data_IF_793715677150
#
_entry.id   IF_793715677150
#
_cell.length_a   1.000
_cell.length_b   1.000
_cell.length_c   1.000
_cell.angle_alpha   90.00
_cell.angle_beta   90.00
_cell.angle_gamma   90.00
#
_symmetry.space_group_name_H-M   'P 1'
#
loop_
_entity.id
_entity.type
_entity.pdbx_description
1 polymer ?
#
# COMPACT_ATOMS: atom_id res chain seq x y z
N UNK A 1 7.20 -2.73 -6.84
CA UNK A 1 5.94 -2.69 -6.21
C UNK A 1 5.55 -4.00 -5.90
N UNK A 2 4.72 -4.10 -4.92
CA UNK A 2 4.52 -5.60 -4.29
C UNK A 2 2.64 -5.68 -5.11
N UNK A 3 2.89 -6.86 -5.46
CA UNK A 3 1.22 -6.87 -6.29
C UNK A 3 0.43 -7.98 -5.70
N UNK A 4 -0.65 -8.30 -5.45
CA UNK A 4 -1.36 -9.55 -4.90
C UNK A 4 -2.35 -10.24 -6.43
N UNK A 5 -1.31 -11.06 -6.77
CA UNK A 5 -2.03 -11.18 -8.44
C UNK A 5 -3.08 -13.17 -7.93
N UNK A 6 -3.83 -13.31 -8.89
CA UNK A 6 -4.33 -14.23 -8.90
C UNK A 6 -3.91 -14.95 -10.64
N UNK A 7 -3.80 -16.66 -10.00
CA UNK A 7 -3.00 -17.08 -11.34
C UNK A 7 -4.10 -17.92 -11.60
N UNK A 8 -4.59 -18.25 -13.19
CA UNK A 8 -5.24 -18.96 -13.89
C UNK A 8 -6.04 -20.24 -13.46
N UNK A 9 -4.93 -21.18 -13.11
CA UNK A 9 -5.09 -22.34 -11.45
C UNK A 9 -5.88 -21.89 -10.49
N UNK A 10 -6.45 -20.68 -10.17
CA UNK A 10 -7.53 -19.70 -9.06
C UNK A 10 -6.64 -19.76 -7.72
N UNK A 11 -4.66 -19.87 -7.81
CA UNK A 11 -4.52 -19.47 -6.76
C UNK A 11 -3.71 -18.29 -6.29
N UNK A 12 -3.43 -17.69 -5.46
CA UNK A 12 -3.56 -16.37 -5.09
C UNK A 12 -1.72 -16.33 -4.73
N UNK A 13 -0.62 -15.21 -4.98
CA UNK A 13 0.80 -14.82 -5.11
C UNK A 13 0.93 -13.83 -4.69
N UNK A 14 1.77 -13.18 -3.64
CA UNK A 14 2.11 -11.63 -3.38
C UNK A 14 3.56 -11.73 -4.32
N UNK A 15 3.56 -10.84 -5.65
CA UNK A 15 5.42 -10.89 -5.92
C UNK A 15 5.52 -9.78 -6.34
N UNK A 16 6.81 -9.40 -6.05
CA UNK A 16 7.34 -7.84 -6.63
C UNK A 16 7.91 -7.44 -7.81
N UNK A 17 7.40 -6.96 -8.73
CA UNK A 17 7.13 -6.58 -9.62
C UNK A 17 7.86 -5.07 -9.62
N UNK A 18 9.39 -5.04 -10.40
CA UNK A 18 9.96 -4.06 -10.85
C UNK A 18 9.92 -3.28 -12.29
N UNK A 19 9.42 -3.98 -13.38
CA UNK A 19 9.47 -3.45 -14.24
C UNK A 19 8.15 -3.09 -15.14
N UNK A 20 7.05 -2.95 -14.20
CA UNK A 20 5.62 -2.76 -14.46
C UNK A 20 5.49 -0.99 -13.95
N UNK A 21 5.63 -0.23 -14.16
CA UNK A 21 5.30 1.07 -13.42
C UNK A 21 3.97 1.48 -13.52
N UNK A 22 3.15 1.04 -15.06
CA UNK A 22 1.82 1.40 -14.75
C UNK A 22 0.89 -0.04 -14.39
N UNK A 23 0.94 -0.61 -13.68
CA UNK A 23 0.20 -1.74 -13.29
C UNK A 23 -0.97 -1.43 -11.80
N UNK A 24 -2.15 -1.79 -13.03
CA UNK A 24 -3.57 -1.75 -12.49
C UNK A 24 -4.45 -3.02 -11.56
N UNK A 25 -5.09 -2.63 -10.80
CA UNK A 25 -6.04 -3.81 -10.06
C UNK A 25 -7.27 -4.20 -11.90
N UNK A 26 -7.42 -5.43 -11.57
CA UNK A 26 -7.90 -5.83 -12.98
C UNK A 26 -6.85 -6.11 -14.47
N UNK A 27 -5.96 -5.72 -13.92
CA UNK A 27 -4.98 -5.76 -15.13
C UNK A 27 -4.29 -7.27 -15.62
N UNK A 28 -4.61 -7.88 -16.78
CA UNK A 28 -3.98 -9.38 -16.92
C UNK A 28 -2.40 -9.86 -17.28
N UNK A 29 -1.74 -10.27 -16.33
CA UNK A 29 -0.16 -10.52 -16.87
C UNK A 29 -0.27 -11.47 -18.42
N UNK A 30 0.97 -11.36 -18.75
CA UNK A 30 1.68 -12.24 -19.52
C UNK A 30 0.93 -13.78 -19.37
N UNK A 31 1.81 -14.09 -18.41
CA UNK A 31 1.10 -15.21 -17.84
C UNK A 31 -0.11 -15.99 -17.61
N UNK A 32 -1.12 -14.63 -17.88
CA UNK A 32 -2.86 -14.96 -17.76
C UNK A 32 -3.10 -15.23 -16.43
N UNK A 33 -2.49 -14.51 -15.28
CA UNK A 33 -2.66 -14.07 -13.94
C UNK A 33 -3.19 -12.56 -13.97
N UNK A 34 -4.26 -12.54 -12.91
CA UNK A 34 -4.99 -11.06 -12.85
C UNK A 34 -4.49 -10.41 -11.78
N UNK A 35 -4.57 -9.20 -11.80
CA UNK A 35 -3.69 -8.25 -10.51
C UNK A 35 -5.21 -7.85 -9.86
N UNK A 36 -5.46 -8.55 -8.82
CA UNK A 36 -5.74 -8.37 -7.54
C UNK A 36 -5.71 -6.94 -6.51
N UNK A 37 -4.35 -6.84 -6.04
CA UNK A 37 -4.44 -5.63 -5.97
C UNK A 37 -2.91 -5.32 -6.29
N UNK A 38 -2.76 -3.78 -5.66
CA UNK A 38 -1.10 -3.10 -6.39
C UNK A 38 -0.71 -2.50 -5.05
N UNK A 39 0.27 -3.15 -4.21
CA UNK A 39 0.62 -2.45 -3.17
C UNK A 39 1.72 -1.48 -3.52
N UNK A 40 1.90 -0.38 -3.75
CA UNK A 40 3.12 0.87 -3.61
C UNK A 40 3.81 0.89 -2.30
N UNK A 41 5.19 0.50 -2.59
CA UNK A 41 5.59 0.32 -1.28
C UNK A 41 5.94 1.89 -0.79
N UNK A 42 4.95 2.16 0.29
CA UNK A 42 5.00 3.89 0.33
C UNK A 42 6.28 4.50 1.26
N UNK A 43 7.41 5.06 0.47
CA UNK A 43 8.19 5.35 0.53
C UNK A 43 7.44 6.50 2.14
N UNK A 44 6.52 6.86 2.14
CA UNK A 44 5.61 7.47 3.13
C UNK A 44 5.74 7.14 4.99
N UNK A 45 6.40 5.53 4.83
CA UNK A 45 6.69 5.00 6.40
C UNK A 45 8.04 6.03 6.67
N UNK A 46 8.33 6.96 6.34
CA UNK A 46 9.23 8.47 6.52
C UNK A 46 8.35 9.86 6.76
N UNK A 47 7.09 9.65 6.97
CA UNK A 47 6.49 10.86 7.36
C UNK A 47 4.75 10.46 8.32
N UNK A 48 4.23 9.81 8.20
CA UNK A 48 3.88 9.13 9.22
C UNK A 48 4.21 9.31 10.88
N UNK A 49 5.19 10.44 11.35
CA UNK A 49 4.54 11.03 12.58
C UNK A 49 3.17 11.29 12.61
N UNK A 50 2.39 10.82 13.34
CA UNK A 50 1.54 10.51 14.31
C UNK A 50 1.68 12.29 14.85
N UNK A 51 1.56 13.14 14.48
CA UNK A 51 1.32 14.84 15.20
C UNK A 51 -0.14 14.68 15.27
N UNK A 52 -0.89 13.72 16.42
CA UNK A 52 -2.08 14.24 16.61
C UNK A 52 -1.72 13.79 18.14
N UNK A 53 -0.81 13.52 19.00
CA UNK A 53 -0.68 13.00 20.29
C UNK A 53 0.08 13.85 20.79
N UNK A 54 0.22 14.95 20.95
CA UNK A 54 -0.02 16.34 21.63
C UNK A 54 -1.22 16.50 22.56
N UNK A 55 -1.02 15.42 23.87
CA UNK A 55 -2.15 15.98 24.14
C UNK A 55 -2.25 17.82 25.18
N UNK A 56 -2.84 18.50 24.86
CA UNK A 56 -3.21 19.88 25.47
C UNK A 56 -3.70 19.15 26.92
N UNK A 57 -2.98 18.78 27.75
CA UNK A 57 -2.89 19.34 28.71
C UNK A 57 -2.43 20.61 28.98
N UNK A 58 -2.65 21.82 28.85
CA UNK A 58 -2.00 22.93 29.05
C UNK A 58 -3.36 23.85 29.83
N UNK A 59 -3.83 23.52 30.83
CA UNK A 59 -3.92 24.60 31.95
C UNK A 59 -4.17 26.19 31.42
N UNK A 60 -5.27 26.44 30.97
CA UNK A 60 -5.66 27.77 30.98
C UNK A 60 -6.46 28.53 32.39
N UNK A 61 -5.20 28.98 33.07
CA UNK A 61 -5.04 30.41 33.56
C UNK A 61 -6.41 30.97 34.52
N UNK A 62 -6.23 31.19 36.05
CA UNK A 62 -7.15 31.90 37.18
C UNK A 62 -6.30 33.17 36.36
N UNK A 63 -7.12 33.87 36.45
CA UNK A 63 -6.72 35.57 36.69
C UNK A 63 -8.55 35.90 36.31
#
# INVERSE_FOLDING_TARGET
MWVLMKRPDGSEEEVYLSDYPYLEEGDILDDGSVVIAVRYKNEEETDAISMGFFADETDDDSL
#
